data_IF_689054572309
#
_entry.id   IF_689054572309
#
_cell.length_a   1.000
_cell.length_b   1.000
_cell.length_c   1.000
_cell.angle_alpha   90.00
_cell.angle_beta   90.00
_cell.angle_gamma   90.00
#
_symmetry.space_group_name_H-M   'P 1'
#
loop_
_entity.id
_entity.type
_entity.pdbx_description
1 polymer ?
#
# COMPACT_ATOMS: atom_id res chain seq x y z
N UNK A 1 43.69 43.28 4.88
CA UNK A 1 43.28 42.03 3.86
C UNK A 1 42.21 41.65 4.21
N UNK A 2 41.15 41.80 3.99
CA UNK A 2 39.76 40.97 4.25
C UNK A 2 39.96 39.18 3.57
N UNK A 3 39.93 38.63 4.37
CA UNK A 3 40.01 37.16 4.09
C UNK A 3 37.99 36.66 4.23
N UNK A 4 38.27 36.75 3.01
CA UNK A 4 36.25 36.20 2.22
C UNK A 4 36.46 34.68 3.09
N UNK A 5 35.64 33.90 3.31
CA UNK A 5 35.60 32.70 3.85
C UNK A 5 34.47 32.59 2.93
N UNK A 6 35.23 31.73 2.19
CA UNK A 6 34.14 30.85 1.38
C UNK A 6 33.47 29.86 1.57
N UNK A 7 32.59 29.81 2.45
CA UNK A 7 32.06 28.59 2.86
C UNK A 7 31.18 27.87 1.74
N UNK A 8 32.11 26.96 0.69
CA UNK A 8 31.35 25.44 -0.40
C UNK A 8 30.52 24.70 0.65
N UNK A 9 29.05 25.37 0.64
CA UNK A 9 28.31 24.74 0.77
C UNK A 9 28.26 23.76 -0.72
N UNK A 10 28.55 22.38 0.05
CA UNK A 10 28.92 21.46 -0.67
C UNK A 10 27.15 20.59 -0.51
N UNK A 11 26.73 21.07 -1.48
CA UNK A 11 25.16 20.60 -1.89
C UNK A 11 25.65 18.81 -1.47
N UNK A 12 25.69 18.30 -0.60
CA UNK A 12 25.59 16.85 -0.82
C UNK A 12 24.47 16.32 -1.68
N UNK A 13 25.14 16.20 -2.65
CA UNK A 13 23.89 15.69 -4.17
C UNK A 13 23.62 14.28 -3.24
N UNK A 14 22.86 13.70 -2.04
CA UNK A 14 22.46 12.75 -1.81
C UNK A 14 20.89 12.52 -2.34
N UNK A 15 20.64 12.83 -3.21
CA UNK A 15 19.14 12.66 -3.80
C UNK A 15 19.09 11.63 -4.98
N UNK A 16 19.59 10.44 -5.09
CA UNK A 16 19.43 9.21 -5.71
C UNK A 16 19.39 8.04 -5.23
N UNK A 17 18.17 7.70 -4.35
CA UNK A 17 18.13 6.10 -3.87
C UNK A 17 16.63 6.13 -3.55
N UNK A 18 15.19 6.87 -3.36
CA UNK A 18 14.20 7.14 -3.50
C UNK A 18 13.68 6.64 -5.25
N UNK A 19 12.73 5.50 -5.11
CA UNK A 19 12.32 4.60 -5.87
C UNK A 19 10.64 4.89 -5.79
N UNK A 20 10.26 5.70 -6.56
CA UNK A 20 8.54 5.92 -6.47
C UNK A 20 8.12 4.41 -7.90
N UNK A 21 7.16 4.17 -7.33
CA UNK A 21 6.81 3.07 -8.18
C UNK A 21 4.86 3.29 -8.44
N UNK A 22 4.22 3.18 -9.51
CA UNK A 22 3.24 3.69 -9.71
C UNK A 22 2.29 2.41 -10.26
N UNK A 23 0.88 2.52 -9.52
CA UNK A 23 0.29 0.74 -8.88
C UNK A 23 -1.04 1.43 -9.87
N UNK A 24 -1.46 0.87 -11.37
CA UNK A 24 -2.88 0.92 -11.96
C UNK A 24 -3.54 -0.68 -11.36
N UNK A 25 -4.70 -0.55 -11.09
CA UNK A 25 -5.44 -1.49 -10.71
C UNK A 25 -5.81 -2.19 -11.91
N UNK A 26 -6.03 -3.66 -11.67
CA UNK A 26 -6.21 -4.73 -12.79
C UNK A 26 -7.53 -5.73 -12.75
N UNK A 27 -7.41 -5.81 -11.01
CA UNK A 27 -8.54 -6.19 -10.64
C UNK A 27 -9.28 -6.11 -9.58
N UNK A 28 -10.16 -6.18 -9.47
CA UNK A 28 -11.08 -5.71 -8.30
C UNK A 28 -12.35 -6.66 -7.47
N UNK A 29 -12.43 -6.70 -6.14
CA UNK A 29 -13.16 -7.73 -5.69
C UNK A 29 -13.62 -6.57 -4.52
N UNK A 30 -15.84 -6.88 -4.25
CA UNK A 30 -15.85 -6.89 -2.88
C UNK A 30 -17.09 -7.66 -2.03
N UNK A 31 -16.77 -7.72 -0.98
CA UNK A 31 -17.15 -9.20 -0.28
C UNK A 31 -17.91 -8.00 0.41
N UNK A 32 -19.47 -8.65 0.62
CA UNK A 32 -20.47 -7.91 1.63
C UNK A 32 -20.66 -8.79 2.70
N UNK A 33 -21.21 -8.06 3.62
CA UNK A 33 -21.29 -8.92 5.00
C UNK A 33 -22.23 -10.13 4.94
N UNK A 34 -23.17 -10.14 3.81
CA UNK A 34 -24.07 -11.32 2.98
C UNK A 34 -23.20 -12.35 2.81
N UNK A 35 -22.20 -11.99 2.57
CA UNK A 35 -21.28 -13.50 1.77
C UNK A 35 -21.16 -13.16 0.52
N UNK A 36 -22.41 -12.20 -0.22
CA UNK A 36 -22.07 -12.22 -1.32
C UNK A 36 -20.58 -11.58 -2.10
N UNK A 37 -20.08 -11.87 -2.86
CA UNK A 37 -19.28 -11.37 -3.91
C UNK A 37 -19.41 -10.09 -5.24
N UNK A 38 -18.59 -9.45 -5.15
CA UNK A 38 -18.28 -9.26 -6.70
C UNK A 38 -17.39 -9.03 -6.89
N UNK A 39 -17.16 -9.35 -8.45
CA UNK A 39 -15.15 -9.47 -8.62
C UNK A 39 -15.21 -8.52 -10.23
N UNK A 40 -14.49 -8.15 -10.77
CA UNK A 40 -14.22 -7.63 -12.15
C UNK A 40 -12.73 -7.46 -12.30
N UNK A 41 -12.06 -7.54 -13.75
CA UNK A 41 -11.07 -7.11 -14.38
C UNK A 41 -11.05 -6.49 -15.31
N UNK A 42 -9.80 -5.56 -15.90
CA UNK A 42 -10.14 -5.22 -17.51
C UNK A 42 -10.17 -5.75 -18.29
N UNK A 43 -10.91 -6.95 -18.48
CA UNK A 43 -11.51 -7.51 -19.67
C UNK A 43 -12.61 -7.22 -19.05
N UNK A 44 -13.65 -7.62 -18.16
CA UNK A 44 -14.84 -7.86 -18.06
C UNK A 44 -15.29 -6.71 -17.05
N UNK A 45 -14.32 -5.54 -16.98
CA UNK A 45 -15.13 -4.69 -16.28
C UNK A 45 -16.66 -3.78 -16.58
N UNK A 46 -17.46 -3.23 -15.80
CA UNK A 46 -18.72 -1.94 -16.54
C UNK A 46 -17.27 -1.15 -16.60
N UNK A 47 -17.27 -0.04 -17.68
CA UNK A 47 -16.58 1.14 -17.69
C UNK A 47 -17.09 2.29 -16.85
N UNK A 48 -18.49 2.41 -16.77
CA UNK A 48 -19.38 3.54 -16.02
C UNK A 48 -19.96 3.17 -15.05
N UNK A 49 -19.92 1.69 -14.26
CA UNK A 49 -20.34 1.07 -12.86
C UNK A 49 -19.45 0.21 -11.78
N UNK A 50 -18.31 -0.04 -12.57
CA UNK A 50 -17.53 -0.87 -12.00
C UNK A 50 -16.52 -0.37 -10.94
N UNK A 51 -15.65 -1.62 -10.14
CA UNK A 51 -15.20 -0.44 -8.50
C UNK A 51 -13.57 -0.04 -9.40
N UNK A 52 -13.53 -0.88 -10.44
CA UNK A 52 -12.03 -0.34 -11.30
C UNK A 52 -12.10 1.08 -12.19
N UNK A 53 -13.31 1.22 -12.44
CA UNK A 53 -13.75 2.43 -13.31
C UNK A 53 -13.35 3.62 -12.30
N UNK A 54 -14.14 3.74 -10.51
CA UNK A 54 -13.99 4.60 -9.56
C UNK A 54 -12.41 4.87 -8.50
N UNK A 55 -11.62 3.44 -8.94
CA UNK A 55 -10.34 2.93 -7.65
C UNK A 55 -9.03 3.65 -8.61
N UNK A 56 -8.66 4.74 -8.14
CA UNK A 56 -7.50 5.54 -7.97
C UNK A 56 -6.27 4.78 -8.44
N UNK A 57 -4.99 5.23 -8.88
CA UNK A 57 -3.88 4.26 -8.90
C UNK A 57 -3.31 4.96 -7.42
N UNK A 58 -2.19 3.83 -7.29
CA UNK A 58 -1.84 3.98 -5.76
C UNK A 58 -0.44 4.08 -6.01
N UNK A 59 0.52 4.75 -5.48
CA UNK A 59 2.11 5.10 -5.57
C UNK A 59 2.77 4.44 -4.39
N UNK A 60 3.68 3.50 -4.64
CA UNK A 60 5.12 3.25 -3.58
C UNK A 60 5.99 4.12 -3.24
N UNK A 61 6.43 4.83 -2.46
CA UNK A 61 7.51 5.15 -1.99
C UNK A 61 8.72 4.58 -1.15
N UNK A 62 9.87 3.91 -2.07
CA UNK A 62 10.54 2.89 -1.20
C UNK A 62 11.89 4.41 -1.27
N UNK A 63 12.26 4.75 0.11
CA UNK A 63 13.50 5.25 0.45
C UNK A 63 13.91 3.92 1.49
N UNK A 64 15.56 4.16 0.75
CA UNK A 64 16.48 3.32 1.40
C UNK A 64 16.52 3.76 3.06
N UNK A 65 16.57 5.24 3.24
CA UNK A 65 16.91 5.99 4.09
C UNK A 65 15.39 5.81 5.41
N UNK A 66 14.51 6.24 4.64
CA UNK A 66 13.10 6.65 5.24
C UNK A 66 12.11 5.41 5.56
N UNK A 67 12.21 4.27 4.73
CA UNK A 67 11.13 3.20 4.72
C UNK A 67 10.67 3.41 3.80
N UNK A 68 9.18 2.69 3.71
CA UNK A 68 8.55 2.78 3.06
C UNK A 68 6.99 3.29 3.32
N UNK A 69 7.05 4.15 2.17
CA UNK A 69 5.14 4.88 2.11
C UNK A 69 4.64 4.68 1.10
N UNK A 70 3.35 5.02 1.12
CA UNK A 70 2.07 4.88 0.61
C UNK A 70 1.20 6.04 0.00
N UNK A 71 0.68 6.12 -0.71
CA UNK A 71 -0.70 6.64 -0.71
C UNK A 71 -1.38 6.06 -2.04
N UNK A 72 -2.51 6.27 -1.96
CA UNK A 72 -4.02 5.33 -2.79
C UNK A 72 -4.75 6.88 -3.45
N UNK A 73 -4.54 7.98 -3.69
CA UNK A 73 -4.77 8.80 -4.49
C UNK A 73 -3.62 10.41 -5.09
N UNK A 74 -3.72 10.69 -5.71
CA UNK A 74 -2.55 12.16 -6.44
C UNK A 74 -2.91 13.28 -5.41
N UNK A 75 -3.88 13.62 -4.71
CA UNK A 75 -4.70 14.60 -3.84
C UNK A 75 -4.06 13.88 -2.45
N UNK A 76 -3.47 12.96 -2.18
CA UNK A 76 -2.74 12.81 -0.72
C UNK A 76 -1.45 12.55 -0.34
N UNK A 77 -1.03 13.16 0.78
CA UNK A 77 0.34 12.89 0.83
C UNK A 77 0.46 11.29 1.40
N UNK A 78 2.08 11.23 1.25
CA UNK A 78 2.84 10.14 1.37
C UNK A 78 2.52 9.40 3.19
N UNK A 79 2.10 8.14 3.12
CA UNK A 79 1.84 7.84 4.52
C UNK A 79 2.75 6.53 4.86
N UNK A 80 3.30 6.64 5.98
CA UNK A 80 4.40 5.28 6.21
C UNK A 80 3.88 4.22 6.43
N UNK A 81 4.63 3.02 6.02
CA UNK A 81 3.51 1.94 5.88
C UNK A 81 4.27 1.19 7.01
N UNK A 82 3.57 0.53 7.80
CA UNK A 82 3.69 -0.27 8.84
C UNK A 82 4.02 -1.65 8.76
N UNK A 83 4.70 -2.44 9.24
CA UNK A 83 5.05 -3.74 9.44
C UNK A 83 4.69 -4.15 10.68
N UNK A 84 4.41 -5.60 10.33
CA UNK A 84 3.11 -6.51 11.32
C UNK A 84 3.88 -6.26 13.04
N UNK A 85 5.21 -6.54 13.07
CA UNK A 85 5.81 -6.47 14.64
C UNK A 85 5.44 -4.90 15.15
N UNK A 86 5.40 -3.78 14.19
CA UNK A 86 5.20 -2.48 14.85
C UNK A 86 3.57 -2.30 14.59
N UNK A 87 2.71 -3.25 14.75
CA UNK A 87 1.51 -2.71 15.05
C UNK A 87 1.18 -2.91 16.59
N UNK A 88 -0.38 -2.41 16.74
CA UNK A 88 -0.40 -2.17 18.06
C UNK A 88 -1.35 -2.95 18.94
N UNK A 89 -2.62 -3.61 17.91
CA UNK A 89 -3.47 -4.79 18.02
C UNK A 89 -3.49 -5.83 17.03
N UNK A 90 -2.59 -6.58 17.83
CA UNK A 90 -2.36 -7.91 17.00
C UNK A 90 -3.79 -9.12 16.71
N UNK A 91 -4.89 -8.93 17.95
CA UNK A 91 -5.90 -9.80 17.74
C UNK A 91 -6.62 -9.21 16.20
N UNK A 92 -7.08 -8.11 16.17
CA UNK A 92 -7.97 -8.41 14.65
C UNK A 92 -6.77 -8.16 13.34
N UNK A 93 -5.43 -8.39 13.46
CA UNK A 93 -4.95 -8.08 12.48
C UNK A 93 -5.02 -10.07 12.14
N UNK A 94 -4.79 -10.83 13.08
CA UNK A 94 -4.57 -12.22 12.74
C UNK A 94 -5.60 -12.86 11.83
N UNK A 95 -6.84 -11.62 12.18
CA UNK A 95 -8.32 -12.63 11.55
C UNK A 95 -7.78 -12.37 10.22
N UNK A 96 -7.41 -10.96 10.06
CA UNK A 96 -7.51 -10.39 8.62
C UNK A 96 -6.28 -10.84 8.28
N UNK A 97 -4.96 -11.45 8.83
CA UNK A 97 -4.13 -12.46 8.05
C UNK A 97 -4.13 -13.68 7.48
N UNK A 98 -5.46 -14.11 8.39
CA UNK A 98 -5.78 -15.52 8.08
C UNK A 98 -6.82 -15.55 6.68
N UNK A 99 -7.73 -14.27 6.66
CA UNK A 99 -8.39 -14.12 5.40
C UNK A 99 -7.88 -14.20 4.23
N UNK A 100 -6.54 -13.32 4.33
CA UNK A 100 -5.73 -12.75 3.32
C UNK A 100 -4.98 -13.49 3.10
N UNK A 101 -4.86 -14.68 3.66
CA UNK A 101 -3.74 -15.92 3.24
C UNK A 101 -4.31 -16.91 2.27
N UNK A 102 -5.26 -16.87 2.77
CA UNK A 102 -6.90 -18.39 1.90
C UNK A 102 -6.85 -17.55 0.80
N UNK A 103 -6.99 -15.85 0.68
CA UNK A 103 -7.09 -15.18 -0.83
C UNK A 103 -5.88 -15.44 -1.44
N UNK A 104 -4.51 -15.27 -1.12
CA UNK A 104 -3.50 -15.27 -1.53
C UNK A 104 -3.19 -16.25 -2.33
N UNK A 105 -3.64 -17.86 -1.32
CA UNK A 105 -3.64 -19.32 -2.16
C UNK A 105 -4.56 -19.53 -2.97
N UNK A 106 -5.64 -18.75 -2.85
CA UNK A 106 -6.64 -19.08 -4.54
C UNK A 106 -6.22 -18.33 -5.62
N UNK A 107 -5.66 -17.23 -5.57
CA UNK A 107 -5.20 -16.16 -6.55
C UNK A 107 -3.82 -16.84 -7.45
N UNK A 108 -2.95 -17.88 -6.55
CA UNK A 108 -1.65 -18.19 -6.41
C UNK A 108 -0.59 -16.55 -6.01
N UNK A 109 -0.72 -16.00 -5.66
CA UNK A 109 -0.30 -14.67 -5.12
C UNK A 109 0.82 -15.07 -3.87
N UNK A 110 2.48 -14.60 -4.17
CA UNK A 110 3.08 -15.29 -3.59
C UNK A 110 3.72 -13.89 -2.54
N UNK A 111 3.72 -13.85 -1.44
CA UNK A 111 3.92 -12.30 -0.85
C UNK A 111 5.29 -12.41 -0.34
N UNK A 112 6.06 -11.64 -0.90
CA UNK A 112 7.56 -11.07 -0.67
C UNK A 112 7.55 -10.28 0.52
N UNK A 113 6.51 -9.47 0.41
CA UNK A 113 6.39 -8.03 1.84
C UNK A 113 5.13 -7.98 2.37
N UNK A 114 4.65 -7.85 3.09
CA UNK A 114 3.11 -7.43 3.72
C UNK A 114 3.26 -5.90 4.64
N UNK A 115 2.56 -4.79 4.71
CA UNK A 115 2.64 -4.30 4.65
C UNK A 115 0.85 -3.54 5.19
N UNK A 116 0.66 -3.02 6.75
CA UNK A 116 -0.34 -2.73 6.86
C UNK A 116 -0.45 -0.64 7.17
N UNK A 117 -1.91 -0.60 6.47
CA UNK A 117 -1.90 1.21 6.72
C UNK A 117 -3.26 1.04 7.48
N UNK A 118 -3.37 1.50 8.68
CA UNK A 118 -4.52 1.68 9.62
C UNK A 118 -4.65 3.08 8.93
N UNK A 119 -6.37 2.97 8.51
CA UNK A 119 -6.77 4.86 8.41
C UNK A 119 -8.23 4.93 9.56
N UNK A 120 -8.24 5.59 10.03
CA UNK A 120 -9.34 6.47 10.96
C UNK A 120 -9.75 7.54 10.53
N UNK A 121 -11.48 7.80 9.80
CA UNK A 121 -12.12 8.88 9.50
C UNK A 121 -12.79 9.81 10.57
N UNK A 122 -12.89 10.93 10.92
CA UNK A 122 -13.33 11.84 11.56
C UNK A 122 -13.99 12.79 10.91
N UNK A 123 -15.58 13.36 11.83
CA UNK A 123 -16.26 14.06 11.72
C UNK A 123 -15.33 15.71 11.59
N UNK A 124 -15.86 16.45 11.29
CA UNK A 124 -15.10 17.92 11.16
C UNK A 124 -15.19 18.07 12.84
N UNK A 125 -16.48 17.82 13.63
CA UNK A 125 -15.80 17.64 14.95
C UNK A 125 -14.60 16.77 15.38
N UNK A 126 -14.34 16.15 15.14
CA UNK A 126 -13.19 15.01 15.46
C UNK A 126 -14.05 13.84 16.45
N UNK A 127 -15.00 13.99 15.54
CA UNK A 127 -16.00 12.19 16.37
C UNK A 127 -15.68 10.98 15.25
N UNK A 128 -14.85 9.87 15.72
CA UNK A 128 -14.82 8.82 14.67
C UNK A 128 -15.89 8.22 13.68
N UNK A 129 -15.98 8.66 12.50
CA UNK A 129 -17.53 7.85 11.85
C UNK A 129 -16.70 6.60 11.35
N UNK A 130 -15.50 6.52 11.37
CA UNK A 130 -15.08 4.93 10.57
C UNK A 130 -13.74 4.32 10.75
N UNK A 131 -13.49 3.46 10.93
CA UNK A 131 -11.77 2.87 10.39
C UNK A 131 -11.97 1.67 9.71
N UNK A 132 -10.65 1.50 9.28
CA UNK A 132 -10.19 -0.01 8.36
C UNK A 132 -9.00 0.45 8.62
N UNK A 133 -9.00 -0.79 7.80
CA UNK A 133 -6.98 -1.14 7.72
C UNK A 133 -7.21 -1.76 6.29
N UNK A 134 -5.55 -1.52 5.94
CA UNK A 134 -5.02 -1.84 4.61
C UNK A 134 -4.36 -2.39 4.75
N UNK A 135 -4.19 -3.94 4.22
CA UNK A 135 -2.97 -5.27 4.18
C UNK A 135 -2.38 -4.95 2.61
N UNK A 136 -1.50 -4.87 2.70
CA UNK A 136 -0.88 -4.35 1.51
C UNK A 136 0.78 -5.02 1.31
N UNK A 137 -0.12 -6.03 -0.11
CA UNK A 137 1.41 -7.00 -0.15
C UNK A 137 2.47 -6.93 -1.33
N UNK A 138 3.26 -6.94 -1.78
CA UNK A 138 4.50 -6.76 -2.74
C UNK A 138 4.35 -8.43 -3.01
N UNK A 139 4.31 -8.54 -4.27
CA UNK A 139 4.32 -10.09 -4.89
C UNK A 139 5.77 -10.35 -5.07
N UNK A 140 6.08 -11.74 -5.09
CA UNK A 140 7.47 -12.10 -5.51
C UNK A 140 7.20 -12.22 -7.03
N UNK A 141 6.07 -12.88 -7.60
CA UNK A 141 6.54 -11.92 -8.81
C UNK A 141 6.47 -10.78 -9.23
N UNK A 142 7.20 -10.34 -9.84
CA UNK A 142 7.81 -8.61 -9.37
C UNK A 142 6.90 -8.02 -10.50
N UNK A 143 6.54 -7.19 -9.93
CA UNK A 143 5.19 -6.25 -10.80
C UNK A 143 4.07 -6.43 -10.41
N UNK A 144 3.64 -6.57 -8.84
CA UNK A 144 2.07 -6.24 -9.08
C UNK A 144 1.92 -6.62 -7.54
N UNK A 145 0.90 -5.85 -6.81
CA UNK A 145 0.79 -5.99 -5.29
C UNK A 145 -0.86 -6.23 -5.12
N UNK A 146 -1.29 -6.64 -4.10
CA UNK A 146 -1.95 -7.04 -3.82
C UNK A 146 -3.22 -6.25 -2.54
N UNK A 147 -3.93 -5.20 -2.39
CA UNK A 147 -4.32 -4.65 -1.28
C UNK A 147 -5.73 -4.77 -0.83
N UNK A 148 -6.11 -5.32 0.26
CA UNK A 148 -6.28 -6.05 0.89
C UNK A 148 -6.94 -4.89 1.87
N UNK A 149 -8.25 -3.92 2.00
CA UNK A 149 -9.05 -3.14 2.75
C UNK A 149 -9.91 -3.68 3.72
N UNK A 150 -9.97 -3.88 5.10
CA UNK A 150 -10.90 -4.22 6.03
C UNK A 150 -11.49 -3.14 6.38
N UNK A 151 -13.00 -3.19 6.19
CA UNK A 151 -13.47 -1.90 7.13
C UNK A 151 -13.73 -2.26 8.77
N UNK A 152 -14.17 -1.67 9.96
CA UNK A 152 -13.69 -1.62 11.08
C UNK A 152 -15.26 -1.16 11.83
N UNK A 153 -15.77 -2.05 12.38
CA UNK A 153 -16.63 -1.65 13.14
C UNK A 153 -18.27 -0.74 12.34
N UNK A 154 -18.11 -1.68 10.65
CA UNK A 154 -19.39 -1.17 10.05
C UNK A 154 -18.96 0.50 9.40
N UNK A 155 -18.23 1.01 9.32
CA UNK A 155 -17.71 1.78 8.95
C UNK A 155 -17.57 2.09 7.46
N UNK A 156 -17.85 0.89 6.31
CA UNK A 156 -18.02 0.83 5.16
C UNK A 156 -19.85 0.19 5.43
N UNK A 157 -20.90 0.82 5.07
CA UNK A 157 -22.22 -0.23 4.87
C UNK A 157 -22.02 -1.09 4.04
N UNK A 158 -22.27 -2.22 4.43
CA UNK A 158 -22.71 -3.90 4.09
C UNK A 158 -21.38 -4.38 2.89
N UNK A 159 -20.14 -3.78 3.38
CA UNK A 159 -19.22 -4.09 3.01
C UNK A 159 -18.10 -4.98 4.05
N UNK A 160 -17.53 -5.90 3.97
CA UNK A 160 -16.90 -6.44 4.86
C UNK A 160 -15.04 -6.69 4.45
N UNK A 161 -15.18 -6.38 3.15
CA UNK A 161 -13.54 -6.36 2.32
C UNK A 161 -13.70 -5.92 1.14
N UNK A 162 -13.04 -5.06 0.68
CA UNK A 162 -12.35 -4.46 -0.38
C UNK A 162 -11.06 -5.69 -1.14
N UNK A 163 -10.87 -5.96 -2.14
CA UNK A 163 -9.48 -6.40 -2.32
C UNK A 163 -9.15 -5.95 -4.00
N UNK A 164 -7.81 -5.56 -4.39
CA UNK A 164 -7.49 -5.03 -5.55
C UNK A 164 -6.13 -5.59 -5.81
N UNK A 165 -6.06 -6.33 -6.96
CA UNK A 165 -4.63 -6.51 -7.68
C UNK A 165 -4.48 -5.32 -8.74
N UNK A 166 -2.85 -4.81 -8.37
CA UNK A 166 -3.01 -3.77 -9.05
C UNK A 166 -1.16 -4.60 -9.74
N UNK A 167 -1.13 -3.74 -10.73
CA UNK A 167 0.14 -3.71 -11.57
C UNK A 167 1.07 -2.37 -11.21
N UNK A 168 1.87 -2.25 -10.80
CA UNK A 168 3.06 -1.71 -10.84
C UNK A 168 4.55 -1.51 -11.64
N UNK A 169 4.86 0.02 -12.09
CA UNK A 169 6.00 0.21 -12.70
C UNK A 169 6.29 1.32 -12.27
N UNK A 170 7.92 1.40 -12.41
CA UNK A 170 8.50 2.10 -11.40
C UNK A 170 8.64 3.37 -12.46
N UNK A 171 9.10 4.78 -11.87
CA UNK A 171 8.87 6.30 -12.80
C UNK A 171 10.49 6.32 -13.69
N UNK A 172 11.30 5.56 -13.80
CA UNK A 172 12.53 5.80 -14.79
C UNK A 172 12.74 4.26 -15.48
N UNK A 173 12.44 2.83 -14.72
CA UNK A 173 12.29 1.80 -15.36
C UNK A 173 10.62 1.26 -15.46
N UNK A 174 10.82 0.61 -17.20
CA UNK A 174 9.78 -0.52 -17.41
C UNK A 174 9.81 -1.23 -16.60
N UNK A 175 10.69 -1.54 -15.98
CA UNK A 175 10.80 -2.49 -14.64
C UNK A 175 9.98 -2.46 -13.36
N UNK A 176 9.69 -4.04 -13.13
CA UNK A 176 8.51 -4.00 -11.94
C UNK A 176 9.37 -3.46 -10.80
N UNK A 177 8.34 -3.63 -9.52
CA UNK A 177 9.30 -3.37 -8.04
C UNK A 177 9.95 -4.21 -7.60
N UNK A 178 11.22 -3.85 -7.09
CA UNK A 178 12.49 -4.34 -6.80
C UNK A 178 12.22 -3.93 -5.50
N UNK A 179 12.95 -4.90 -4.16
CA UNK A 179 12.94 -4.72 -3.10
C UNK A 179 14.40 -4.91 -2.92
N UNK A 180 15.34 -3.73 -2.32
CA UNK A 180 17.01 -4.90 -2.63
C UNK A 180 16.99 -4.51 -0.73
N UNK A 181 16.95 -6.15 0.16
CA UNK A 181 17.39 -5.82 1.27
C UNK A 181 18.83 -5.95 1.35
N UNK A 182 19.60 -5.45 1.62
CA UNK A 182 21.25 -4.92 1.83
C UNK A 182 20.97 -4.99 3.31
N UNK A 183 21.32 -6.21 3.86
CA UNK A 183 21.53 -6.22 5.61
C UNK A 183 22.82 -5.04 5.71
N UNK A 184 21.99 -4.02 6.78
CA UNK A 184 22.49 -2.67 7.33
C UNK A 184 22.43 -3.23 8.55
N UNK A 185 23.45 -2.89 9.44
CA UNK A 185 23.59 -3.22 11.20
C UNK A 185 22.60 -2.11 11.62
N UNK A 186 21.81 -1.27 11.13
CA UNK A 186 20.93 -0.42 11.59
C UNK A 186 19.28 -0.83 10.98
N UNK A 187 19.27 -1.89 10.39
CA UNK A 187 18.02 -2.42 9.90
C UNK A 187 17.77 -3.56 9.77
N UNK A 188 18.53 -4.33 10.87
CA UNK A 188 18.29 -5.80 11.20
C UNK A 188 16.55 -5.94 11.59
N UNK A 189 15.76 -7.09 10.93
CA UNK A 189 14.45 -7.42 11.78
C UNK A 189 15.51 -7.90 13.33
N UNK A 190 14.65 -7.52 13.91
CA UNK A 190 14.47 -7.77 15.56
C UNK A 190 12.61 -8.14 15.49
#
# INVERSE_FOLDING_TARGET
MRFLLIFLLISTTAFAQDKIYTCKPIAAAAVMETGQMYSETLDDMDEEAGLLSVVPESQFLISKEEGFFYKNNSNRDFESLIMFENLVDYKRILEIEKVSQQLEEVLNIKPLKVFYLPYRSFTEEGEPIGESIKRITINENKGFTSEITIPINGSMKDVSMYHFLRRCVGEEEKDPIQVNFESAPNKALS
#
